data_IF_463140344742
#
_entry.id   IF_463140344742
#
_cell.length_a   1.000
_cell.length_b   1.000
_cell.length_c   1.000
_cell.angle_alpha   90.00
_cell.angle_beta   90.00
_cell.angle_gamma   90.00
#
_symmetry.space_group_name_H-M   'P 1'
#
loop_
_entity.id
_entity.type
_entity.pdbx_description
1 polymer ?
#
# COMPACT_ATOMS: atom_id res chain seq x y z
N UNK A 1 -64.16 -39.94 2.00
CA UNK A 1 -62.20 -40.12 2.27
C UNK A 1 -62.42 -40.02 3.92
N UNK A 2 -61.85 -41.16 4.50
CA UNK A 2 -61.79 -40.75 6.70
C UNK A 2 -60.68 -39.86 6.43
N UNK A 3 -60.90 -38.75 7.35
CA UNK A 3 -60.10 -38.04 7.83
C UNK A 3 -59.20 -38.28 9.07
N UNK A 4 -58.03 -38.62 8.87
CA UNK A 4 -56.68 -39.29 10.44
C UNK A 4 -56.30 -38.16 11.22
N UNK A 5 -57.71 -37.73 11.85
CA UNK A 5 -56.95 -37.06 13.27
C UNK A 5 -56.10 -37.09 14.46
N UNK A 6 -54.83 -37.08 14.12
CA UNK A 6 -54.21 -37.91 15.21
C UNK A 6 -54.10 -36.35 16.42
N UNK A 7 -55.21 -36.71 17.59
CA UNK A 7 -55.61 -35.69 18.36
C UNK A 7 -54.81 -36.55 19.64
N UNK A 8 -53.25 -36.06 20.49
CA UNK A 8 -53.13 -36.40 21.90
C UNK A 8 -54.53 -36.21 22.69
N UNK A 9 -54.34 -37.50 23.45
CA UNK A 9 -55.53 -37.50 24.51
C UNK A 9 -54.89 -36.65 25.66
N UNK A 10 -55.90 -35.30 25.89
CA UNK A 10 -55.06 -34.65 26.86
C UNK A 10 -55.23 -35.03 28.41
N UNK A 11 -55.72 -36.01 28.90
CA UNK A 11 -55.68 -36.77 30.36
C UNK A 11 -54.45 -37.72 30.25
N UNK A 12 -54.35 -38.07 29.49
CA UNK A 12 -53.18 -39.11 29.15
C UNK A 12 -51.77 -39.14 28.55
N UNK A 13 -52.05 -38.02 27.34
CA UNK A 13 -50.80 -37.77 26.66
C UNK A 13 -50.42 -38.86 25.86
N UNK A 14 -51.19 -39.94 25.61
CA UNK A 14 -50.72 -40.98 25.04
C UNK A 14 -51.12 -40.38 23.45
N UNK A 15 -50.13 -40.78 22.09
CA UNK A 15 -50.26 -40.83 20.98
C UNK A 15 -51.64 -42.14 20.37
N UNK A 16 -52.50 -41.96 20.70
CA UNK A 16 -53.30 -43.10 19.56
C UNK A 16 -53.96 -43.19 18.64
N UNK A 17 -54.14 -43.37 17.28
CA UNK A 17 -55.06 -43.10 16.43
C UNK A 17 -56.20 -43.02 16.45
N UNK A 18 -56.92 -42.18 16.62
CA UNK A 18 -58.22 -42.53 16.81
C UNK A 18 -59.12 -42.52 15.29
N UNK A 19 -60.06 -43.19 15.15
CA UNK A 19 -60.70 -43.72 13.79
C UNK A 19 -62.40 -42.95 14.62
N UNK A 20 -62.68 -42.24 13.93
CA UNK A 20 -64.04 -41.18 14.17
C UNK A 20 -64.61 -41.07 12.65
N UNK A 21 -65.99 -41.33 12.31
CA UNK A 21 -66.26 -41.36 10.41
C UNK A 21 -67.19 -39.94 10.77
N UNK A 22 -67.54 -39.60 11.90
CA UNK A 22 -68.41 -38.69 12.59
C UNK A 22 -68.41 -37.03 12.99
N UNK A 23 -68.58 -36.40 13.12
CA UNK A 23 -68.45 -35.17 13.96
C UNK A 23 -69.38 -35.54 14.99
N UNK A 24 -69.36 -34.94 16.28
CA UNK A 24 -70.31 -35.08 17.37
C UNK A 24 -70.70 -36.40 18.13
N UNK A 25 -69.68 -37.68 17.58
CA UNK A 25 -69.76 -38.99 18.09
C UNK A 25 -69.03 -38.71 19.43
N UNK A 26 -69.52 -39.82 20.72
CA UNK A 26 -68.25 -39.48 22.16
C UNK A 26 -67.40 -40.78 21.32
N UNK A 27 -66.26 -40.24 21.18
CA UNK A 27 -65.01 -41.27 21.22
C UNK A 27 -64.64 -41.81 22.85
N UNK A 28 -64.18 -43.28 22.47
CA UNK A 28 -63.46 -43.20 24.07
C UNK A 28 -62.15 -43.56 23.85
N UNK A 29 -61.29 -43.09 24.50
CA UNK A 29 -59.88 -43.52 24.98
C UNK A 29 -59.54 -44.92 25.32
N UNK A 30 -59.01 -45.87 25.27
CA UNK A 30 -58.61 -47.26 25.12
C UNK A 30 -57.84 -47.50 26.15
N UNK A 31 -56.89 -46.26 26.50
CA UNK A 31 -55.92 -46.53 27.89
C UNK A 31 -56.58 -45.78 29.43
N UNK A 32 -58.03 -44.58 28.95
CA UNK A 32 -58.00 -44.42 30.16
C UNK A 32 -59.78 -44.23 30.44
N UNK A 33 -60.23 -44.92 29.47
CA UNK A 33 -61.88 -45.16 29.39
C UNK A 33 -62.76 -44.34 29.21
N UNK A 34 -62.19 -42.59 29.61
CA UNK A 34 -62.96 -41.66 29.42
C UNK A 34 -63.34 -41.14 27.56
N UNK A 35 -65.06 -40.81 28.00
CA UNK A 35 -65.59 -40.47 26.77
C UNK A 35 -64.68 -39.21 26.81
N UNK A 36 -64.66 -38.81 25.16
CA UNK A 36 -64.86 -37.30 25.27
C UNK A 36 -65.89 -36.96 23.87
N UNK A 37 -66.44 -35.82 23.80
CA UNK A 37 -67.22 -35.39 22.39
C UNK A 37 -66.19 -34.38 21.70
N UNK A 38 -66.42 -34.86 20.19
CA UNK A 38 -65.27 -34.19 19.15
C UNK A 38 -66.27 -32.82 19.25
N UNK A 39 -65.86 -31.95 19.69
CA UNK A 39 -65.80 -30.22 18.97
C UNK A 39 -65.47 -29.64 18.37
N UNK A 40 -66.51 -29.49 17.22
CA UNK A 40 -65.65 -28.95 16.12
C UNK A 40 -64.39 -27.76 16.15
N UNK A 41 -63.80 -28.20 15.30
CA UNK A 41 -62.18 -27.55 15.51
C UNK A 41 -62.15 -26.70 14.30
N UNK A 42 -62.35 -25.61 14.93
CA UNK A 42 -61.46 -24.24 13.85
C UNK A 42 -59.97 -24.99 13.98
N UNK A 43 -59.53 -24.23 12.52
CA UNK A 43 -58.13 -25.15 12.47
C UNK A 43 -57.21 -24.23 13.29
N UNK A 44 -56.49 -25.35 14.16
CA UNK A 44 -55.66 -25.07 15.00
C UNK A 44 -54.10 -24.08 13.98
N UNK A 45 -54.26 -23.08 13.70
CA UNK A 45 -53.02 -22.72 13.12
C UNK A 45 -51.78 -23.01 13.70
N UNK A 46 -51.52 -23.99 13.55
CA UNK A 46 -50.01 -23.94 13.54
C UNK A 46 -49.28 -23.02 13.81
N UNK A 47 -49.08 -21.67 14.86
CA UNK A 47 -47.67 -21.48 14.79
C UNK A 47 -46.60 -21.68 14.64
N UNK A 48 -46.08 -22.13 13.18
CA UNK A 48 -45.23 -22.13 12.61
C UNK A 48 -43.90 -20.77 13.06
N UNK A 49 -43.46 -21.48 14.37
CA UNK A 49 -42.24 -20.50 14.76
C UNK A 49 -40.92 -20.67 13.97
N UNK A 50 -41.15 -19.84 12.73
CA UNK A 50 -40.12 -19.14 11.66
C UNK A 50 -39.35 -18.01 13.11
N UNK A 51 -38.65 -19.08 13.18
CA UNK A 51 -37.06 -18.48 14.13
C UNK A 51 -36.44 -17.63 12.89
N UNK A 52 -36.71 -16.07 12.84
CA UNK A 52 -36.46 -14.94 12.06
C UNK A 52 -34.99 -14.93 12.38
N UNK A 53 -34.36 -15.37 11.71
CA UNK A 53 -32.79 -15.95 11.91
C UNK A 53 -32.50 -14.52 10.74
N UNK A 54 -31.77 -13.57 11.71
CA UNK A 54 -31.31 -12.19 10.93
C UNK A 54 -30.78 -12.36 9.80
N UNK A 55 -31.03 -12.70 9.08
CA UNK A 55 -30.47 -12.56 7.34
C UNK A 55 -30.04 -11.37 7.00
N UNK A 56 -30.55 -10.10 7.45
CA UNK A 56 -30.21 -8.70 7.54
C UNK A 56 -28.92 -8.38 7.87
N UNK A 57 -28.66 -8.86 9.62
CA UNK A 57 -27.35 -8.88 10.34
C UNK A 57 -26.23 -9.48 9.71
N UNK A 58 -26.48 -10.48 9.43
CA UNK A 58 -25.68 -11.59 8.95
C UNK A 58 -25.07 -10.69 7.12
N UNK A 59 -25.63 -10.49 6.27
CA UNK A 59 -25.34 -9.59 5.22
C UNK A 59 -24.60 -8.39 5.60
N UNK A 60 -24.96 -7.61 6.53
CA UNK A 60 -24.37 -6.08 6.62
C UNK A 60 -22.75 -6.60 7.47
N UNK A 61 -22.82 -7.87 7.95
CA UNK A 61 -21.18 -7.77 8.53
C UNK A 61 -20.34 -8.86 7.67
N UNK A 62 -21.24 -9.12 6.83
CA UNK A 62 -19.97 -10.09 5.74
C UNK A 62 -19.91 -8.91 4.90
N UNK A 63 -20.62 -7.61 4.42
CA UNK A 63 -20.07 -6.61 3.80
C UNK A 63 -18.86 -5.61 4.33
N UNK A 64 -18.92 -5.68 5.91
CA UNK A 64 -18.16 -4.55 6.72
C UNK A 64 -16.70 -5.19 6.53
N UNK A 65 -16.58 -6.51 6.91
CA UNK A 65 -15.74 -7.29 6.86
C UNK A 65 -14.61 -7.83 5.64
N UNK A 66 -15.24 -7.90 4.53
CA UNK A 66 -14.66 -7.84 2.89
C UNK A 66 -14.33 -6.60 2.54
N UNK A 67 -15.09 -5.47 3.01
CA UNK A 67 -14.67 -4.04 2.51
C UNK A 67 -12.90 -3.76 3.29
N UNK A 68 -13.17 -4.47 5.10
CA UNK A 68 -12.21 -4.11 5.75
C UNK A 68 -10.79 -4.93 5.50
N UNK A 69 -11.11 -6.11 4.86
CA UNK A 69 -10.30 -6.61 4.40
C UNK A 69 -9.75 -6.53 3.02
N UNK A 70 -10.36 -5.81 2.20
CA UNK A 70 -9.98 -5.15 0.81
C UNK A 70 -8.90 -3.69 0.78
N UNK A 71 -9.68 -2.90 1.72
CA UNK A 71 -8.56 -2.04 2.55
C UNK A 71 -7.30 -2.07 2.83
N UNK A 72 -7.15 -3.46 3.73
CA UNK A 72 -6.19 -3.75 4.24
C UNK A 72 -5.36 -4.30 3.01
N UNK A 73 -5.71 -5.12 2.33
CA UNK A 73 -5.23 -5.78 1.02
C UNK A 73 -4.43 -4.42 0.59
N UNK A 74 -4.93 -3.22 -0.41
CA UNK A 74 -4.94 -2.09 -0.62
C UNK A 74 -3.61 -1.43 0.05
N UNK A 75 -3.40 -1.45 1.45
CA UNK A 75 -2.63 -0.41 1.98
C UNK A 75 -1.26 -1.29 2.36
N UNK A 76 -1.25 -2.51 2.28
CA UNK A 76 -0.22 -3.05 2.02
C UNK A 76 0.27 -3.46 1.06
N UNK A 77 -0.29 -3.28 -0.66
CA UNK A 77 0.33 -3.65 -1.41
C UNK A 77 0.82 -1.88 -2.30
N UNK A 78 0.27 -0.67 -1.76
CA UNK A 78 0.80 0.49 -1.74
C UNK A 78 2.32 0.67 -0.99
N UNK A 79 2.10 0.50 0.05
CA UNK A 79 4.04 0.46 0.59
C UNK A 79 4.99 -0.04 0.37
N UNK A 80 4.56 -1.55 -0.12
CA UNK A 80 5.38 -2.73 -0.88
C UNK A 80 5.99 -1.66 -2.22
N UNK A 81 5.40 -1.06 -3.11
CA UNK A 81 5.74 -0.31 -4.60
C UNK A 81 6.45 1.00 -4.50
N UNK A 82 5.96 1.53 -3.60
CA UNK A 82 6.64 2.79 -3.00
C UNK A 82 8.17 2.79 -2.99
N UNK A 83 8.51 2.23 -1.96
CA UNK A 83 9.42 1.53 -1.48
C UNK A 83 10.87 1.27 -2.81
N UNK A 84 10.29 0.29 -3.92
CA UNK A 84 10.52 -0.33 -5.20
C UNK A 84 10.86 0.89 -6.26
N UNK A 85 10.15 1.49 -6.20
CA UNK A 85 9.94 2.89 -6.76
C UNK A 85 11.52 3.78 -7.09
N UNK A 86 11.29 4.27 -5.39
CA UNK A 86 12.26 5.06 -4.44
C UNK A 86 13.76 4.53 -5.19
N UNK A 87 14.00 2.59 -4.90
CA UNK A 87 15.05 1.77 -5.12
C UNK A 87 15.77 2.09 -6.65
N UNK A 88 14.32 2.08 -7.49
CA UNK A 88 14.74 2.01 -8.98
C UNK A 88 15.43 3.44 -9.62
N UNK A 89 14.50 4.66 -9.07
CA UNK A 89 15.12 5.81 -9.00
C UNK A 89 17.00 5.91 -9.07
N UNK A 90 17.03 5.33 -7.61
CA UNK A 90 18.33 5.70 -6.82
C UNK A 90 19.31 4.96 -7.89
N UNK A 91 19.02 3.50 -8.39
CA UNK A 91 20.10 2.75 -9.06
C UNK A 91 20.13 3.19 -10.48
N UNK A 92 18.76 4.29 -11.30
CA UNK A 92 19.44 4.59 -12.22
C UNK A 92 20.29 5.96 -12.50
N UNK A 93 20.15 6.51 -10.41
CA UNK A 93 21.18 7.71 -10.77
C UNK A 93 22.11 7.78 -10.44
N UNK A 94 22.51 6.45 -9.64
CA UNK A 94 24.01 5.65 -9.84
C UNK A 94 24.28 4.74 -10.70
N UNK A 95 23.79 4.93 -12.11
CA UNK A 95 23.94 4.04 -12.87
C UNK A 95 24.21 5.17 -13.64
N UNK A 96 23.74 6.58 -13.59
CA UNK A 96 24.14 7.97 -14.58
C UNK A 96 25.06 8.35 -13.56
N UNK A 97 25.38 8.21 -12.81
CA UNK A 97 26.43 8.99 -12.17
C UNK A 97 28.24 7.89 -12.36
N UNK A 98 28.02 6.47 -12.77
CA UNK A 98 29.36 5.63 -12.72
C UNK A 98 29.27 5.73 -14.71
N UNK A 99 28.50 5.97 -15.69
CA UNK A 99 28.10 6.20 -16.98
C UNK A 99 29.39 7.37 -16.95
N UNK A 100 28.80 8.16 -16.07
CA UNK A 100 30.27 9.51 -16.28
C UNK A 100 31.95 9.25 -15.72
N UNK A 101 32.63 9.00 -16.69
CA UNK A 101 33.63 8.92 -16.50
C UNK A 101 34.74 9.93 -15.94
N UNK A 102 35.92 9.84 -15.53
CA UNK A 102 36.34 11.16 -15.33
C UNK A 102 37.47 12.02 -16.21
N UNK A 103 36.68 13.38 -16.63
CA UNK A 103 36.86 14.27 -17.63
C UNK A 103 38.32 14.26 -18.09
N UNK A 104 38.70 14.17 -19.17
CA UNK A 104 40.35 15.12 -19.47
C UNK A 104 40.12 16.01 -19.93
N UNK A 105 39.52 16.65 -20.16
CA UNK A 105 39.27 18.05 -20.38
C UNK A 105 38.45 19.14 -20.44
N UNK A 106 38.05 20.48 -20.02
CA UNK A 106 36.54 21.49 -19.68
C UNK A 106 35.50 20.87 -20.59
N UNK A 107 36.05 20.90 -22.10
CA UNK A 107 35.21 20.52 -22.84
C UNK A 107 33.96 19.06 -22.83
N UNK A 108 35.26 18.00 -22.63
CA UNK A 108 34.49 16.67 -22.29
C UNK A 108 33.22 16.89 -20.71
N UNK A 109 34.35 18.04 -19.90
CA UNK A 109 32.87 17.93 -18.44
C UNK A 109 32.29 18.72 -18.90
N UNK A 110 31.99 19.31 -19.94
CA UNK A 110 31.17 20.20 -20.11
C UNK A 110 29.81 19.65 -20.88
N UNK A 111 30.79 18.74 -21.88
CA UNK A 111 30.08 17.68 -22.49
C UNK A 111 29.39 16.52 -21.48
N UNK A 112 29.71 15.86 -20.92
CA UNK A 112 29.53 15.26 -19.55
C UNK A 112 28.36 15.48 -18.88
N UNK A 113 28.82 16.65 -18.26
CA UNK A 113 27.78 17.53 -16.92
C UNK A 113 26.36 17.61 -18.13
N UNK A 114 25.93 17.62 -19.09
CA UNK A 114 25.31 18.11 -19.59
C UNK A 114 24.18 16.86 -20.00
N UNK A 115 24.72 15.93 -20.31
CA UNK A 115 24.61 14.34 -20.60
C UNK A 115 23.89 14.20 -19.73
N UNK A 116 24.42 14.36 -17.94
CA UNK A 116 24.48 13.89 -16.61
C UNK A 116 22.98 14.52 -16.70
N UNK A 117 22.88 15.69 -16.48
CA UNK A 117 21.20 16.83 -16.26
C UNK A 117 20.30 16.17 -17.36
N UNK A 118 20.64 16.10 -18.49
CA UNK A 118 19.51 15.33 -19.35
C UNK A 118 18.77 13.66 -19.30
N UNK A 119 20.00 13.06 -18.63
CA UNK A 119 19.55 11.78 -18.18
C UNK A 119 18.90 11.79 -17.06
N UNK A 120 19.14 12.55 -15.86
CA UNK A 120 18.03 12.69 -14.80
C UNK A 120 16.78 13.17 -14.67
N UNK A 121 16.98 14.26 -15.74
CA UNK A 121 15.86 14.79 -16.28
C UNK A 121 14.61 13.55 -16.86
N UNK A 122 15.14 12.52 -17.40
CA UNK A 122 14.49 11.28 -17.88
C UNK A 122 13.89 10.54 -16.96
N UNK A 123 14.55 10.49 -15.65
CA UNK A 123 14.26 9.68 -14.96
C UNK A 123 12.51 9.46 -14.53
N UNK A 124 12.03 8.64 -14.31
CA UNK A 124 10.95 8.71 -14.65
C UNK A 124 10.18 8.50 -12.50
N UNK A 125 10.00 9.60 -12.31
CA UNK A 125 9.47 9.72 -10.88
C UNK A 125 7.43 9.17 -10.74
N UNK A 126 6.86 9.17 -11.49
CA UNK A 126 5.27 8.85 -11.31
C UNK A 126 5.12 7.88 -9.97
N UNK A 127 6.10 6.68 -10.04
CA UNK A 127 5.64 5.87 -8.89
C UNK A 127 5.94 6.13 -7.78
N UNK A 128 6.65 7.35 -7.22
CA UNK A 128 7.43 7.34 -5.91
C UNK A 128 6.82 8.14 -5.38
N UNK A 129 6.39 7.94 -3.56
CA UNK A 129 5.56 9.02 -3.05
C UNK A 129 6.52 10.88 -3.00
N UNK A 130 4.98 11.77 -3.21
CA UNK A 130 4.99 12.50 -2.90
C UNK A 130 5.97 13.63 -2.76
N UNK A 131 6.85 13.31 -1.84
CA UNK A 131 7.81 13.57 -0.76
C UNK A 131 9.08 13.64 -1.75
N UNK A 132 9.52 12.13 -1.57
CA UNK A 132 10.84 12.15 -2.76
C UNK A 132 10.36 12.26 -4.09
N UNK A 133 9.52 12.54 -4.53
CA UNK A 133 9.63 13.55 -6.06
C UNK A 133 10.30 14.70 -5.40
N UNK A 134 9.00 15.43 -4.54
CA UNK A 134 9.53 16.76 -4.96
C UNK A 134 11.01 17.29 -4.35
N UNK A 135 11.48 16.36 -2.97
CA UNK A 135 12.61 16.51 -3.28
C UNK A 135 13.95 16.22 -4.41
N UNK A 136 13.46 14.68 -5.01
CA UNK A 136 14.60 14.38 -6.28
C UNK A 136 14.40 15.74 -7.07
N UNK A 137 12.96 16.31 -7.55
CA UNK A 137 13.18 17.44 -8.40
C UNK A 137 13.70 18.28 -8.21
N UNK A 138 14.31 18.59 -7.06
CA UNK A 138 14.97 20.28 -6.34
C UNK A 138 16.14 19.51 -6.31
N UNK A 139 16.98 18.17 -6.30
CA UNK A 139 18.06 17.86 -6.42
C UNK A 139 18.44 18.10 -7.84
N UNK A 140 17.16 17.42 -9.03
CA UNK A 140 18.08 17.82 -10.71
C UNK A 140 17.72 19.70 -11.05
N UNK A 141 16.86 20.42 -10.23
CA UNK A 141 17.08 21.81 -10.21
C UNK A 141 18.59 22.35 -9.54
N UNK A 142 19.33 21.98 -9.20
CA UNK A 142 20.53 21.98 -8.56
C UNK A 142 21.62 21.91 -9.62
N UNK A 143 21.27 20.56 -9.90
CA UNK A 143 22.27 19.96 -11.29
C UNK A 143 21.61 21.04 -12.07
N UNK A 144 21.02 21.39 -12.51
CA UNK A 144 20.14 21.62 -13.97
C UNK A 144 21.06 23.42 -13.65
N UNK A 145 20.63 23.73 -12.59
CA UNK A 145 21.45 25.66 -12.35
C UNK A 145 22.96 25.34 -12.13
N UNK A 146 24.11 24.33 -11.37
CA UNK A 146 24.86 24.24 -11.77
C UNK A 146 25.46 23.93 -13.31
N UNK A 147 24.59 23.38 -14.10
CA UNK A 147 25.09 23.04 -15.68
C UNK A 147 24.93 24.26 -16.09
N UNK A 148 23.66 25.44 -15.86
CA UNK A 148 23.66 26.43 -16.04
C UNK A 148 24.94 27.35 -16.46
N UNK A 149 25.23 27.62 -14.75
CA UNK A 149 26.29 28.57 -14.32
C UNK A 149 27.54 27.97 -15.10
N UNK A 150 28.13 26.59 -15.19
CA UNK A 150 29.24 26.33 -15.64
C UNK A 150 29.61 26.40 -17.46
N UNK A 151 28.05 26.24 -17.90
CA UNK A 151 28.14 26.43 -19.41
C UNK A 151 28.60 28.14 -19.70
N UNK A 152 28.39 28.78 -18.86
CA UNK A 152 28.86 30.53 -18.89
C UNK A 152 29.84 30.80 -18.37
N UNK A 153 31.10 29.76 -18.32
CA UNK A 153 32.13 29.55 -17.33
C UNK A 153 33.17 30.03 -18.77
N UNK A 154 34.32 30.68 -18.51
CA UNK A 154 35.32 31.03 -19.73
C UNK A 154 35.78 29.51 -19.93
N UNK A 155 36.45 29.31 -20.96
CA UNK A 155 36.95 28.44 -21.38
C UNK A 155 38.99 27.77 -21.15
N UNK A 156 39.23 29.14 -20.95
CA UNK A 156 40.68 30.00 -20.59
C UNK A 156 40.47 29.82 -18.81
N UNK A 157 41.60 29.50 -18.36
CA UNK A 157 41.94 29.08 -16.83
C UNK A 157 42.27 30.53 -16.36
N UNK A 158 42.83 31.48 -17.35
CA UNK A 158 43.61 32.89 -16.82
C UNK A 158 42.23 34.13 -16.77
N UNK A 159 40.65 33.08 -17.35
CA UNK A 159 39.87 34.59 -16.72
C UNK A 159 39.43 34.27 -15.85
N UNK A 160 39.86 32.82 -15.28
CA UNK A 160 38.24 32.53 -14.24
C UNK A 160 38.59 33.42 -13.04
N UNK A 161 39.69 34.10 -12.50
CA UNK A 161 39.61 34.68 -11.38
C UNK A 161 38.58 36.09 -11.83
N UNK A 162 38.67 36.46 -13.07
CA UNK A 162 37.82 38.21 -13.87
C UNK A 162 36.67 37.39 -13.48
N UNK A 163 36.39 36.40 -14.14
CA UNK A 163 34.72 35.98 -14.16
C UNK A 163 34.17 35.66 -12.17
N UNK A 164 35.22 35.46 -11.80
CA UNK A 164 34.63 34.98 -10.64
C UNK A 164 34.35 36.53 -9.78
N UNK A 165 34.93 37.47 -10.44
CA UNK A 165 34.74 38.82 -9.54
C UNK A 165 33.95 39.35 -10.03
N UNK A 166 33.35 39.41 -11.25
CA UNK A 166 32.45 39.68 -12.09
C UNK A 166 31.22 39.17 -11.84
N UNK A 167 31.14 37.62 -11.64
CA UNK A 167 29.78 37.04 -12.63
C UNK A 167 29.21 37.19 -10.37
N UNK A 168 30.25 37.02 -9.26
CA UNK A 168 29.96 36.49 -7.71
C UNK A 168 29.87 34.97 -7.91
N UNK A 169 30.58 34.36 -8.37
CA UNK A 169 30.20 32.62 -8.69
C UNK A 169 30.71 32.06 -7.96
N UNK A 170 30.55 31.36 -6.55
CA UNK A 170 31.14 30.48 -5.88
C UNK A 170 30.82 28.98 -5.78
N UNK A 171 32.14 28.27 -6.38
CA UNK A 171 31.80 27.00 -6.83
C UNK A 171 31.60 25.73 -5.50
N UNK A 172 32.05 26.97 -4.46
CA UNK A 172 31.65 25.90 -2.87
C UNK A 172 30.36 25.83 -2.46
N UNK A 173 29.58 26.96 -2.98
CA UNK A 173 28.09 27.12 -2.82
C UNK A 173 27.22 25.91 -3.57
N UNK A 174 27.79 26.25 -4.84
CA UNK A 174 26.83 25.39 -5.58
C UNK A 174 27.27 23.94 -5.78
N UNK A 175 28.11 23.37 -5.03
CA UNK A 175 28.55 22.50 -4.46
C UNK A 175 27.91 21.76 -3.24
N UNK A 176 27.67 22.51 -2.24
CA UNK A 176 27.08 22.66 -1.43
C UNK A 176 25.23 22.57 -1.58
N UNK A 177 25.11 23.08 -2.29
CA UNK A 177 23.42 23.52 -2.71
C UNK A 177 23.44 21.38 -3.36
N UNK A 178 24.17 20.90 -3.81
CA UNK A 178 23.80 19.99 -4.87
C UNK A 178 24.16 18.73 -3.51
N UNK A 179 24.99 18.63 -2.58
CA UNK A 179 25.04 17.82 -1.47
C UNK A 179 23.81 17.94 -0.33
N UNK A 180 22.96 19.37 -0.25
CA UNK A 180 22.31 19.45 0.44
C UNK A 180 20.87 18.67 0.25
N UNK A 181 21.18 18.86 -1.07
CA UNK A 181 19.61 18.45 -1.95
C UNK A 181 19.99 16.69 -1.82
N UNK A 182 20.68 16.32 -2.17
CA UNK A 182 21.27 14.85 -1.79
C UNK A 182 20.59 14.33 -0.89
N UNK A 183 21.49 15.22 -0.06
CA UNK A 183 20.74 14.52 1.75
C UNK A 183 19.83 14.63 1.86
N UNK A 184 18.39 15.92 1.89
CA UNK A 184 17.27 15.69 1.55
C UNK A 184 16.54 14.49 0.79
N UNK A 185 17.21 13.90 -0.24
CA UNK A 185 16.33 12.61 -0.74
C UNK A 185 16.92 11.49 0.06
N UNK A 186 18.12 11.55 0.59
CA UNK A 186 18.58 9.98 1.11
C UNK A 186 17.62 10.07 2.49
N UNK A 187 17.41 11.11 3.44
CA UNK A 187 16.52 11.37 3.98
C UNK A 187 15.28 10.34 4.30
N UNK A 188 14.61 11.03 2.89
CA UNK A 188 13.28 10.46 2.71
C UNK A 188 13.15 9.12 2.29
N UNK A 189 14.27 8.74 1.28
CA UNK A 189 14.54 7.53 1.33
C UNK A 189 15.21 6.30 1.76
N UNK A 190 15.36 7.38 3.13
CA UNK A 190 15.64 5.93 4.50
C UNK A 190 14.23 6.37 5.44
N UNK A 191 13.63 7.18 5.62
CA UNK A 191 11.93 6.85 5.62
C UNK A 191 11.01 5.88 5.36
N UNK A 192 11.29 5.30 3.85
CA UNK A 192 10.65 4.52 3.13
C UNK A 192 11.59 3.44 3.03
N UNK A 193 12.83 3.10 4.10
CA UNK A 193 13.67 1.99 4.66
C UNK A 193 14.25 1.49 3.28
N UNK A 194 14.64 2.93 2.13
CA UNK A 194 15.19 1.95 1.32
C UNK A 194 16.99 2.13 2.33
N UNK A 195 17.72 1.28 1.47
CA UNK A 195 19.01 1.40 1.75
C UNK A 195 19.71 2.44 0.53
N UNK A 196 20.58 3.73 0.54
CA UNK A 196 21.43 4.72 -0.14
C UNK A 196 22.56 4.23 0.15
N UNK A 197 23.30 3.48 -0.34
CA UNK A 197 25.29 3.29 -0.39
C UNK A 197 25.29 4.96 -0.56
N UNK A 198 26.25 4.92 0.42
CA UNK A 198 27.18 6.44 0.03
C UNK A 198 28.64 5.94 -0.71
N UNK A 199 28.84 6.64 -1.42
CA UNK A 199 30.38 6.62 -2.11
C UNK A 199 31.37 6.89 -1.42
N UNK A 200 30.80 7.96 -0.40
CA UNK A 200 31.41 8.34 0.55
C UNK A 200 32.10 7.36 1.65
N UNK A 201 31.16 6.22 1.94
CA UNK A 201 31.36 5.61 2.74
C UNK A 201 32.38 3.90 2.42
N UNK A 202 32.60 4.05 0.79
CA UNK A 202 33.69 3.04 0.40
C UNK A 202 34.62 3.88 0.26
N UNK A 203 34.71 5.20 0.00
CA UNK A 203 36.55 5.93 0.27
C UNK A 203 37.01 6.04 1.55
N UNK A 204 36.09 6.23 2.41
CA UNK A 204 36.59 6.42 3.69
C UNK A 204 36.71 5.29 4.61
N UNK A 205 36.69 3.75 3.92
CA UNK A 205 37.33 2.80 4.18
C UNK A 205 39.00 2.32 3.60
N UNK A 206 38.98 2.38 2.29
CA UNK A 206 39.60 2.15 1.26
C UNK A 206 41.06 3.47 1.75
N UNK A 207 40.70 4.44 2.33
CA UNK A 207 42.04 5.52 2.37
C UNK A 207 42.32 4.64 3.89
N UNK A 208 41.55 3.76 4.90
CA UNK A 208 42.01 3.54 6.68
C UNK A 208 42.68 2.29 5.85
N UNK A 209 42.56 1.50 5.28
CA UNK A 209 43.52 0.07 4.86
C UNK A 209 44.93 0.49 4.29
N UNK A 210 44.95 1.27 3.50
CA UNK A 210 46.05 2.03 2.64
C UNK A 210 46.93 2.59 3.56
N UNK A 211 46.98 3.42 4.26
CA UNK A 211 47.38 3.77 5.83
C UNK A 211 48.14 2.97 6.96
N UNK A 212 47.75 2.02 7.41
CA UNK A 212 48.00 1.16 7.91
C UNK A 212 49.35 0.00 7.31
N UNK A 213 49.26 -0.46 6.14
CA UNK A 213 50.33 -1.15 5.42
C UNK A 213 51.43 -0.32 4.59
N UNK A 214 51.30 1.27 5.35
CA UNK A 214 53.07 1.72 5.31
C UNK A 214 53.13 2.06 6.88
N UNK A 215 53.64 1.05 7.32
CA UNK A 215 54.98 1.44 8.47
C UNK A 215 55.32 -0.33 8.24
#
# INVERSE_FOLDING_TARGET
MPFHVISCCPHCASESPFLSEQIGENVFCPKCGKSMTVENSNPVQVVQGKKRRNKTIFRLVISTVTILIIVLIIGIRFGSTEKKAIEAVIAKDRAISESIGTPRSISEAKKSLASMVEQMQQIDLSDCPEDFRVAYQKHINAWTNAYQAFQKMPNSIWEWPFWKIFTGYNLKEEEKLIDDTWFEVKNIAIKYKVNVQDKLSEESKEISEDTSNTQ
#
